data_IF_965318759873
#
_entry.id   IF_965318759873
#
_cell.length_a   1.000
_cell.length_b   1.000
_cell.length_c   1.000
_cell.angle_alpha   90.00
_cell.angle_beta   90.00
_cell.angle_gamma   90.00
#
_symmetry.space_group_name_H-M   'P 1'
#
loop_
_entity.id
_entity.type
_entity.pdbx_description
1 polymer ?
#
# COMPACT_ATOMS: atom_id res chain seq x y z
N UNK A 1 -1.49 16.14 -10.87
CA UNK A 1 -0.72 14.99 -11.34
C UNK A 1 -1.72 13.38 -10.28
N UNK A 2 -2.24 12.80 -10.84
CA UNK A 2 -2.71 11.75 -10.06
C UNK A 2 -1.29 10.38 -9.77
N UNK A 3 -1.51 9.87 -8.46
CA UNK A 3 -1.04 8.93 -8.01
C UNK A 3 -0.92 7.56 -9.75
N UNK A 4 -2.32 7.71 -9.98
CA UNK A 4 -2.34 6.71 -11.17
C UNK A 4 -1.86 7.37 -12.41
N UNK A 5 -1.49 8.15 -12.87
CA UNK A 5 -0.48 8.92 -14.38
C UNK A 5 0.49 8.03 -14.81
N UNK A 6 1.06 7.51 -14.26
CA UNK A 6 2.28 6.37 -14.51
C UNK A 6 0.97 4.92 -14.99
N UNK A 7 0.46 4.44 -14.60
CA UNK A 7 -0.59 3.27 -15.05
C UNK A 7 -1.26 3.54 -16.04
N UNK A 8 -1.79 4.50 -15.99
CA UNK A 8 -2.62 5.14 -17.07
C UNK A 8 -1.96 5.34 -18.60
N UNK A 9 -0.54 5.95 -18.39
CA UNK A 9 0.81 5.92 -19.41
C UNK A 9 1.04 4.16 -19.98
N UNK A 10 1.19 3.55 -19.02
CA UNK A 10 1.68 1.85 -19.08
C UNK A 10 0.15 1.49 -20.03
N UNK A 11 -0.87 1.82 -19.62
CA UNK A 11 -2.08 1.06 -19.99
C UNK A 11 -1.97 1.54 -21.75
N UNK A 12 -2.08 2.57 -22.20
CA UNK A 12 -1.84 3.40 -23.24
C UNK A 12 -0.59 2.70 -24.22
N UNK A 13 0.10 2.51 -23.53
CA UNK A 13 1.32 2.16 -24.19
C UNK A 13 1.36 0.17 -25.02
N UNK A 14 0.48 -0.63 -23.89
CA UNK A 14 0.29 -1.76 -23.77
C UNK A 14 -0.87 -1.96 -25.04
N UNK A 15 -1.28 -1.21 -25.38
CA UNK A 15 -2.49 -0.90 -26.22
C UNK A 15 -3.93 -0.99 -26.16
N UNK A 16 -3.87 -1.00 -24.79
CA UNK A 16 -5.49 -0.97 -23.92
C UNK A 16 -5.91 0.87 -23.73
N UNK A 17 -6.07 1.15 -24.01
CA UNK A 17 -6.47 2.94 -24.49
C UNK A 17 -8.26 2.58 -23.85
N UNK A 18 -8.58 1.62 -24.49
CA UNK A 18 -10.42 1.84 -24.04
C UNK A 18 -10.80 1.13 -22.95
N UNK A 19 -9.77 0.34 -22.37
CA UNK A 19 -9.59 -0.32 -20.60
C UNK A 19 -9.50 1.41 -19.76
N UNK A 20 -8.29 1.59 -20.53
CA UNK A 20 -7.25 2.69 -19.79
C UNK A 20 -8.70 3.95 -19.66
N UNK A 21 -9.86 4.54 -20.26
CA UNK A 21 -10.22 5.08 -20.20
C UNK A 21 -11.71 4.46 -19.18
N UNK A 22 -11.71 3.68 -19.03
CA UNK A 22 -13.10 2.98 -18.45
C UNK A 22 -12.30 2.96 -17.43
N UNK A 23 -11.20 2.70 -16.62
CA UNK A 23 -10.58 2.77 -15.44
C UNK A 23 -10.06 3.89 -14.81
N UNK A 24 -9.63 5.04 -15.29
CA UNK A 24 -9.66 6.59 -15.18
C UNK A 24 -11.45 6.79 -14.12
N UNK A 25 -12.12 6.59 -14.71
CA UNK A 25 -13.45 6.97 -14.51
C UNK A 25 -13.85 5.91 -13.15
N UNK A 26 -13.79 4.86 -13.19
CA UNK A 26 -13.88 3.57 -11.93
C UNK A 26 -13.26 4.03 -10.99
N UNK A 27 -11.73 4.11 -11.14
CA UNK A 27 -11.01 4.95 -9.79
C UNK A 27 -11.72 6.15 -9.01
N UNK A 28 -11.56 7.36 -9.99
CA UNK A 28 -12.16 8.53 -9.23
C UNK A 28 -13.57 8.17 -8.28
N UNK A 29 -14.42 7.39 -8.89
CA UNK A 29 -15.52 6.70 -8.45
C UNK A 29 -15.26 6.24 -7.23
N UNK A 30 -14.79 4.88 -7.68
CA UNK A 30 -14.34 4.02 -6.44
C UNK A 30 -14.16 4.02 -5.39
N UNK A 31 -12.89 5.30 -5.46
CA UNK A 31 -11.98 5.56 -4.01
C UNK A 31 -12.37 7.04 -3.89
N UNK A 32 -13.53 7.69 -3.74
CA UNK A 32 -14.52 8.74 -3.73
C UNK A 32 -14.39 8.55 -2.29
N UNK A 33 -13.94 9.84 -1.11
CA UNK A 33 -14.42 9.27 0.26
C UNK A 33 -15.72 9.04 0.74
N UNK A 34 -16.83 9.51 -0.05
CA UNK A 34 -18.13 9.24 0.72
C UNK A 34 -18.90 7.48 -0.37
N UNK A 35 -18.15 6.44 -0.60
CA UNK A 35 -18.42 5.43 -0.90
C UNK A 35 -18.15 4.19 -0.06
N UNK A 36 -17.50 4.66 1.22
CA UNK A 36 -17.16 3.69 1.77
C UNK A 36 -16.91 4.26 3.28
N UNK A 37 -17.81 3.57 4.21
CA UNK A 37 -18.08 4.49 5.71
C UNK A 37 -16.48 4.70 6.84
N UNK A 38 -15.59 3.58 6.20
CA UNK A 38 -14.34 3.92 6.30
C UNK A 38 -13.30 4.55 5.64
N UNK A 39 -13.40 5.22 4.39
CA UNK A 39 -12.46 5.56 3.78
C UNK A 39 -11.61 6.46 4.14
N UNK A 40 -12.77 8.00 4.80
CA UNK A 40 -11.79 8.90 5.22
C UNK A 40 -10.67 8.59 6.03
N UNK A 41 -11.02 7.68 6.96
CA UNK A 41 -10.04 6.91 7.93
C UNK A 41 -8.98 6.62 7.55
N UNK A 42 -9.29 5.76 6.91
CA UNK A 42 -7.75 5.01 5.32
C UNK A 42 -7.07 6.23 4.81
N UNK A 43 -8.14 7.01 4.32
CA UNK A 43 -7.20 8.33 3.49
C UNK A 43 -5.94 8.85 4.23
N UNK A 44 -6.74 9.28 5.56
CA UNK A 44 -5.68 10.04 6.91
C UNK A 44 -4.85 9.13 7.14
N UNK A 45 -4.88 7.88 7.63
CA UNK A 45 -4.04 6.95 7.98
C UNK A 45 -2.50 6.80 6.69
N UNK A 46 -3.33 6.34 5.06
CA UNK A 46 -2.26 6.98 4.02
C UNK A 46 -1.69 7.61 4.49
N UNK A 47 -2.22 9.35 4.85
CA UNK A 47 -1.36 10.57 4.56
C UNK A 47 -0.22 10.71 5.74
N UNK A 48 -0.59 10.02 6.80
CA UNK A 48 -0.02 9.64 8.05
C UNK A 48 1.23 8.69 7.75
N UNK A 49 1.07 8.07 6.84
CA UNK A 49 2.35 7.14 6.55
C UNK A 49 3.54 7.98 6.10
N UNK A 50 4.66 7.46 6.87
CA UNK A 50 6.08 8.72 6.45
C UNK A 50 6.63 8.17 4.89
N UNK A 51 7.16 9.12 3.85
CA UNK A 51 7.79 9.09 3.08
C UNK A 51 9.46 8.37 3.43
N UNK A 52 9.36 7.44 3.31
CA UNK A 52 10.78 6.51 3.59
C UNK A 52 11.22 5.98 2.49
N UNK A 53 12.73 6.10 1.94
CA UNK A 53 13.31 5.16 1.32
C UNK A 53 13.97 4.04 1.75
N UNK A 54 12.94 2.28 1.52
CA UNK A 54 13.96 1.75 1.91
C UNK A 54 15.70 1.31 2.01
N UNK A 55 16.15 1.21 2.82
CA UNK A 55 17.89 0.47 2.51
C UNK A 55 17.70 -1.05 1.73
N UNK A 56 16.43 -1.61 1.59
CA UNK A 56 16.32 -3.05 1.36
C UNK A 56 14.77 -3.34 1.14
N UNK A 57 15.47 -3.97 -0.25
CA UNK A 57 13.86 -4.51 -0.67
C UNK A 57 14.07 -5.89 -1.07
N UNK A 58 13.42 -7.20 -0.50
CA UNK A 58 13.13 -8.41 -1.07
C UNK A 58 12.19 -8.88 -0.94
N UNK A 59 11.62 -9.29 -2.09
CA UNK A 59 10.04 -9.48 -2.54
C UNK A 59 10.47 -10.94 -3.60
N UNK A 60 11.48 -11.94 -3.76
CA UNK A 60 11.54 -13.54 -4.39
C UNK A 60 11.19 -14.30 -3.28
N UNK A 61 11.62 -14.34 -1.78
CA UNK A 61 11.41 -14.94 -0.66
C UNK A 61 10.06 -15.01 0.03
N UNK A 62 10.26 -13.74 0.02
CA UNK A 62 9.50 -12.41 1.21
C UNK A 62 9.01 -11.51 0.36
N UNK A 63 7.92 -10.59 1.50
CA UNK A 63 7.63 -9.53 1.63
C UNK A 63 8.51 -9.23 2.72
N UNK A 64 9.57 -7.85 2.38
CA UNK A 64 10.42 -7.33 3.31
C UNK A 64 10.72 -6.60 2.38
N UNK A 65 10.60 -4.47 3.27
CA UNK A 65 10.55 -3.55 3.16
C UNK A 65 11.48 -2.80 4.17
N UNK A 66 13.43 -3.21 3.79
CA UNK A 66 13.94 -1.75 5.21
C UNK A 66 14.30 -2.32 6.08
N UNK A 67 14.10 -1.61 6.88
CA UNK A 67 14.88 -1.88 8.66
C UNK A 67 14.88 -0.65 9.22
N UNK A 68 14.25 -0.64 10.64
CA UNK A 68 13.94 0.07 11.80
C UNK A 68 14.64 1.17 11.63
N UNK A 69 15.92 1.18 10.95
CA UNK A 69 17.30 2.47 10.86
C UNK A 69 16.85 3.15 9.63
N UNK A 70 16.21 2.58 8.72
CA UNK A 70 15.55 3.70 7.97
C UNK A 70 14.34 4.69 7.72
N UNK A 71 13.79 4.28 9.32
CA UNK A 71 12.73 4.95 10.35
C UNK A 71 13.17 6.27 11.22
N UNK A 72 14.10 6.76 10.45
CA UNK A 72 15.22 7.89 11.23
C UNK A 72 14.23 8.87 10.95
N UNK A 73 13.36 9.43 12.67
CA UNK A 73 13.15 11.13 13.35
C UNK A 73 11.59 10.22 13.42
N UNK A 74 11.32 9.25 13.05
CA UNK A 74 10.04 8.48 12.94
C UNK A 74 9.80 7.32 14.26
N UNK A 75 8.70 7.78 14.77
CA UNK A 75 8.58 6.79 16.22
C UNK A 75 7.79 5.73 15.74
N UNK A 76 8.41 4.66 15.82
CA UNK A 76 8.25 3.15 15.40
C UNK A 76 7.12 2.41 15.84
N UNK A 77 6.90 3.03 17.06
CA UNK A 77 5.09 2.78 17.46
C UNK A 77 3.98 3.70 17.32
N UNK A 78 4.14 4.98 16.78
CA UNK A 78 4.01 5.58 16.02
C UNK A 78 3.45 5.09 14.20
N UNK A 79 4.22 4.40 13.66
CA UNK A 79 3.97 4.12 12.43
C UNK A 79 3.67 2.63 12.70
N UNK A 80 3.47 1.52 14.46
CA UNK A 80 2.47 0.09 14.06
C UNK A 80 1.22 0.82 14.33
N UNK A 81 1.10 2.03 14.90
CA UNK A 81 -0.17 2.74 14.98
C UNK A 81 -1.32 2.54 14.20
N UNK A 82 -0.46 3.36 12.89
CA UNK A 82 -0.99 3.89 11.72
C UNK A 82 -1.08 2.73 11.03
N UNK A 83 -0.21 1.75 10.70
CA UNK A 83 -0.27 0.43 10.12
C UNK A 83 -1.65 0.04 10.40
N UNK A 84 -1.86 -0.06 11.90
CA UNK A 84 -3.10 -0.94 12.58
C UNK A 84 -4.42 -0.81 11.96
N UNK A 85 -4.69 0.62 11.57
CA UNK A 85 -5.97 1.09 11.04
C UNK A 85 -6.93 0.59 10.26
N UNK A 86 -5.72 -0.58 9.36
CA UNK A 86 -5.38 -1.28 8.32
C UNK A 86 -6.08 -2.40 8.71
N UNK A 87 -6.65 -2.76 9.73
CA UNK A 87 -6.91 -3.76 10.14
C UNK A 87 -8.17 -4.13 9.72
N UNK A 88 -8.99 -5.43 9.03
CA UNK A 88 -7.75 -6.96 9.88
C UNK A 88 -6.99 -7.35 8.18
N UNK A 89 -5.55 -7.37 8.41
CA UNK A 89 -4.81 -7.71 7.46
C UNK A 89 -5.04 -9.40 7.38
N UNK A 90 -5.59 -10.02 5.70
CA UNK A 90 -6.12 -11.24 5.70
C UNK A 90 -5.03 -12.09 4.81
N UNK A 91 -4.19 -11.42 4.01
CA UNK A 91 -3.24 -12.27 3.64
C UNK A 91 -1.61 -11.35 3.75
N UNK A 92 -0.59 -12.01 3.70
CA UNK A 92 0.80 -12.10 4.03
C UNK A 92 1.48 -12.88 4.43
N UNK A 93 2.53 -12.74 5.23
CA UNK A 93 2.97 -12.07 6.02
C UNK A 93 3.75 -11.08 5.37
N UNK A 94 3.74 -9.38 5.92
CA UNK A 94 4.94 -8.84 5.17
C UNK A 94 5.72 -8.37 6.54
N UNK A 95 7.04 -8.06 6.23
CA UNK A 95 7.94 -7.32 7.00
C UNK A 95 8.25 -5.64 6.53
N UNK A 96 7.93 -4.79 7.09
CA UNK A 96 7.94 -3.58 6.68
C UNK A 96 8.78 -2.59 8.17
N UNK A 97 10.03 -2.29 7.94
CA UNK A 97 10.81 -1.68 8.73
C UNK A 97 11.10 -2.47 10.01
N UNK A 98 11.54 -3.77 10.04
CA UNK A 98 11.02 -5.03 10.65
C UNK A 98 10.29 -5.03 11.94
N UNK A 99 9.05 -4.44 10.96
CA UNK A 99 7.39 -4.10 11.99
C UNK A 99 6.89 -5.86 11.11
N UNK A 100 6.86 -6.68 12.37
CA UNK A 100 6.47 -8.16 11.45
C UNK A 100 4.69 -7.85 11.44
N UNK A 101 4.46 -8.27 9.98
CA UNK A 101 2.45 -8.15 10.15
C UNK A 101 2.13 -9.24 10.03
N UNK A 102 2.00 -9.69 11.29
CA UNK A 102 1.30 -11.06 11.24
C UNK A 102 0.16 -11.48 10.60
N UNK A 103 -0.89 -11.53 9.55
CA UNK A 103 -2.02 -11.39 8.90
C UNK A 103 -2.50 -12.99 8.92
N UNK A 104 -3.95 -12.72 8.68
CA UNK A 104 -5.03 -14.57 8.99
C UNK A 104 -4.18 -15.23 8.05
N UNK A 105 -3.82 -15.17 6.90
CA UNK A 105 -3.54 -16.39 6.12
C UNK A 105 -2.17 -16.48 5.77
N UNK A 106 -1.13 -17.22 6.11
CA UNK A 106 0.03 -17.41 5.35
C UNK A 106 0.06 -17.80 4.09
N UNK A 107 0.34 -16.98 3.26
CA UNK A 107 -0.24 -16.44 1.60
C UNK A 107 1.46 -17.02 1.23
N UNK A 108 2.28 -16.96 1.88
CA UNK A 108 3.99 -17.38 1.93
C UNK A 108 3.50 -18.96 1.13
N UNK A 109 3.06 -19.40 1.98
CA UNK A 109 3.00 -21.89 1.76
C UNK A 109 2.39 -21.59 0.70
N UNK A 110 1.32 -20.61 -0.12
CA UNK A 110 0.57 -20.74 -1.41
C UNK A 110 1.25 -20.58 -2.46
N UNK A 111 2.08 -19.38 -2.58
CA UNK A 111 2.61 -18.72 -3.44
C UNK A 111 4.04 -19.51 -3.98
#
# INVERSE_FOLDING_TARGET
MSVYDALYSRLESAGLVDWCTQLEQQISDRLASERHGKMPMWQDAMAMLPAVIPSQIELKENVSIGQESDLVDIDIDHFKDVIKVFHPWRKGPYHLFDVHLDTEWRSDWKW
#
